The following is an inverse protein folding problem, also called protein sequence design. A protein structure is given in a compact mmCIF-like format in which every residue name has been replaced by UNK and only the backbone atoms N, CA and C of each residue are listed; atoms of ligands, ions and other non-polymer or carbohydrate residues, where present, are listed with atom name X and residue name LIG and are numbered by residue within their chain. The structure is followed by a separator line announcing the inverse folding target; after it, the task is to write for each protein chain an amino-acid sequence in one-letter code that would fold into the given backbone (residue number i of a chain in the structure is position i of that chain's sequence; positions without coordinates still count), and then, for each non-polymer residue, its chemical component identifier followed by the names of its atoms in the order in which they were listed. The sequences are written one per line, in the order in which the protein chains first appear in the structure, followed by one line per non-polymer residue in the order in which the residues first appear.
data_IF_599072586548
#
_entry.id   IF_599072586548
#
_cell.length_a   1.000
_cell.length_b   1.000
_cell.length_c   1.000
_cell.angle_alpha   90.00
_cell.angle_beta   90.00
_cell.angle_gamma   90.00
#
_symmetry.space_group_name_H-M   'P 1'
#
loop_
_entity.id
_entity.type
_entity.pdbx_description
1 polymer ?
#
# COMPACT_ATOMS: atom_id res chain seq x y z
N UNK A 1 -3.34 -19.75 -8.11
CA UNK A 1 -3.48 -21.20 -7.94
C UNK A 1 -1.98 -21.93 -8.44
N UNK A 2 -1.06 -22.22 -7.47
CA UNK A 2 -0.29 -23.21 -7.78
C UNK A 2 -0.93 -24.24 -7.75
N UNK A 3 -0.78 -25.31 -8.71
CA UNK A 3 -0.91 -26.40 -8.23
C UNK A 3 0.04 -27.44 -7.26
N UNK A 4 -0.33 -27.84 -6.60
CA UNK A 4 0.75 -28.61 -5.16
C UNK A 4 2.33 -28.60 -5.65
N UNK A 5 2.63 -28.50 -6.97
CA UNK A 5 4.09 -28.61 -7.58
C UNK A 5 4.52 -27.22 -8.01
N UNK A 6 3.92 -26.39 -7.54
CA UNK A 6 4.26 -25.16 -7.98
C UNK A 6 4.17 -24.33 -9.33
N UNK A 7 3.49 -24.74 -10.46
CA UNK A 7 3.55 -24.82 -11.75
C UNK A 7 2.34 -23.68 -11.95
N UNK A 8 2.36 -22.69 -12.97
CA UNK A 8 1.51 -21.83 -13.27
C UNK A 8 0.29 -22.01 -14.03
N UNK A 9 -0.49 -21.94 -13.51
CA UNK A 9 -2.12 -22.13 -14.51
C UNK A 9 -1.59 -22.06 -16.17
N UNK A 10 -2.36 -22.77 -16.68
CA UNK A 10 -2.24 -22.92 -18.77
C UNK A 10 -3.73 -22.73 -18.33
N UNK A 11 -3.71 -22.10 -19.97
CA UNK A 11 -5.06 -21.70 -20.59
C UNK A 11 -6.31 -22.80 -20.81
N UNK A 12 -5.62 -24.35 -20.92
CA UNK A 12 -6.81 -25.11 -20.60
C UNK A 12 -7.29 -25.35 -18.99
N UNK A 13 -6.30 -25.48 -18.42
CA UNK A 13 -6.54 -24.94 -16.89
C UNK A 13 -7.88 -23.86 -16.39
N UNK A 14 -6.95 -22.78 -16.86
CA UNK A 14 -8.05 -21.67 -16.66
C UNK A 14 -9.58 -21.55 -17.31
N UNK A 15 -9.33 -22.46 -18.42
CA UNK A 15 -10.84 -22.47 -18.91
C UNK A 15 -11.68 -23.66 -18.56
N UNK A 16 -11.44 -24.77 -17.67
CA UNK A 16 -12.11 -25.48 -16.75
C UNK A 16 -12.21 -24.65 -15.55
N UNK A 17 -11.36 -24.17 -15.21
CA UNK A 17 -11.50 -23.15 -13.73
C UNK A 17 -12.85 -22.04 -13.85
N UNK A 18 -12.97 -21.75 -15.16
CA UNK A 18 -13.75 -20.39 -15.12
C UNK A 18 -15.32 -21.48 -15.56
N UNK A 19 -15.62 -22.45 -16.06
CA UNK A 19 -16.74 -23.57 -16.03
C UNK A 19 -17.38 -23.78 -14.80
N UNK A 20 -15.90 -24.41 -14.09
CA UNK A 20 -16.19 -24.93 -12.61
C UNK A 20 -17.24 -24.27 -11.78
N UNK A 21 -16.53 -22.50 -12.12
CA UNK A 21 -16.90 -21.83 -11.17
C UNK A 21 -18.28 -20.88 -11.40
N UNK A 22 -18.88 -21.76 -12.95
CA UNK A 22 -19.69 -20.60 -13.75
C UNK A 22 -19.88 -19.75 -13.87
N UNK A 23 -18.13 -18.45 -14.07
CA UNK A 23 -18.18 -17.51 -14.46
C UNK A 23 -18.39 -16.75 -15.81
N UNK A 24 -19.03 -15.68 -15.47
CA UNK A 24 -19.69 -15.06 -16.76
C UNK A 24 -19.04 -14.11 -17.30
N UNK A 25 -17.77 -13.31 -15.82
CA UNK A 25 -17.57 -11.98 -16.26
C UNK A 25 -16.35 -11.82 -15.48
N UNK A 26 -15.01 -11.56 -16.26
CA UNK A 26 -13.51 -11.50 -15.62
C UNK A 26 -13.42 -9.74 -15.69
N UNK A 27 -12.77 -9.18 -14.49
CA UNK A 27 -12.58 -8.12 -14.36
C UNK A 27 -11.28 -7.91 -14.69
N UNK A 28 -10.41 -7.56 -15.63
CA UNK A 28 -9.41 -7.60 -16.01
C UNK A 28 -8.79 -6.55 -15.54
N UNK A 29 -7.70 -6.27 -14.95
CA UNK A 29 -6.94 -5.39 -13.94
C UNK A 29 -5.85 -4.66 -13.92
N UNK A 30 -5.27 -3.48 -13.90
CA UNK A 30 -3.98 -3.26 -13.57
C UNK A 30 -4.48 -2.26 -12.02
N UNK A 31 -3.39 -2.45 -11.04
CA UNK A 31 -3.18 -0.87 -9.90
C UNK A 31 -2.22 0.00 -10.54
N UNK A 32 -2.88 1.20 -10.75
CA UNK A 32 -2.33 2.61 -11.23
C UNK A 32 -1.46 3.22 -10.28
N UNK A 33 -0.84 4.26 -10.35
CA UNK A 33 0.09 4.76 -9.32
C UNK A 33 -1.02 4.83 -8.19
N UNK A 34 -1.92 5.38 -8.19
CA UNK A 34 -2.92 5.60 -6.84
C UNK A 34 -3.23 4.59 -6.27
N UNK A 35 -3.11 3.27 -6.61
CA UNK A 35 -4.04 2.57 -6.10
C UNK A 35 -4.95 2.04 -6.35
N UNK A 36 -5.36 2.50 -7.48
CA UNK A 36 -6.76 2.44 -8.39
C UNK A 36 -7.09 1.38 -9.26
N UNK A 37 -7.78 0.16 -8.93
CA UNK A 37 -7.94 -0.70 -10.02
C UNK A 37 -8.38 -0.48 -11.44
N UNK A 38 -7.56 -0.39 -12.42
CA UNK A 38 -8.10 0.03 -13.91
C UNK A 38 -8.29 -0.98 -14.73
N UNK A 39 -9.07 -1.03 -15.65
CA UNK A 39 -9.44 -2.14 -16.48
C UNK A 39 -10.36 -2.21 -16.72
N UNK A 40 -10.94 -3.21 -17.36
CA UNK A 40 -12.14 -4.01 -18.35
C UNK A 40 -13.07 -5.32 -17.64
N UNK A 41 -14.28 -5.06 -17.61
CA UNK A 41 -15.11 -6.12 -17.45
C UNK A 41 -15.25 -7.03 -19.02
N UNK A 42 -14.74 -8.02 -18.90
CA UNK A 42 -14.88 -8.98 -19.98
C UNK A 42 -15.25 -10.07 -19.82
N UNK A 43 -16.67 -10.98 -21.25
CA UNK A 43 -16.99 -11.90 -20.66
C UNK A 43 -16.31 -12.67 -20.47
N UNK A 44 -16.45 -14.18 -20.16
CA UNK A 44 -15.08 -15.04 -19.58
C UNK A 44 -14.61 -15.68 -21.12
N UNK A 45 -15.64 -15.91 -21.93
CA UNK A 45 -15.55 -16.39 -23.15
C UNK A 45 -14.03 -15.51 -24.10
N UNK A 46 -14.39 -14.27 -24.33
CA UNK A 46 -13.75 -13.12 -25.02
C UNK A 46 -12.37 -13.23 -23.75
N UNK A 47 -12.36 -12.97 -22.95
CA UNK A 47 -10.98 -13.30 -21.80
C UNK A 47 -9.83 -14.62 -22.38
N UNK A 48 -10.76 -15.76 -22.55
CA UNK A 48 -9.88 -16.63 -23.12
C UNK A 48 -9.39 -16.71 -24.64
N UNK A 49 -10.28 -16.08 -25.21
CA UNK A 49 -10.19 -16.08 -26.35
C UNK A 49 -8.70 -14.96 -27.09
N UNK A 50 -8.99 -13.53 -26.15
CA UNK A 50 -7.98 -12.50 -26.35
C UNK A 50 -6.89 -13.12 -25.64
N UNK A 51 -6.43 -13.30 -24.25
CA UNK A 51 -5.32 -14.08 -23.73
C UNK A 51 -4.65 -12.69 -22.32
N UNK A 52 -6.09 -11.50 -22.60
CA UNK A 52 -5.58 -10.21 -21.77
C UNK A 52 -6.75 -9.13 -22.10
N UNK A 53 -6.20 -7.89 -22.07
CA UNK A 53 -7.21 -6.90 -22.11
C UNK A 53 -6.34 -5.73 -22.76
N UNK A 54 -6.77 -4.48 -23.27
CA UNK A 54 -6.06 -3.61 -24.09
C UNK A 54 -6.29 -2.65 -23.37
N UNK A 55 -5.22 -1.71 -23.04
CA UNK A 55 -5.04 -0.15 -22.27
C UNK A 55 -4.01 0.40 -23.03
N UNK A 56 -4.39 1.57 -22.77
CA UNK A 56 -3.11 2.38 -23.54
C UNK A 56 -2.04 2.92 -22.04
N UNK A 57 -1.27 3.35 -22.13
CA UNK A 57 -0.29 3.64 -21.19
C UNK A 57 -0.49 4.55 -20.07
N UNK A 58 -1.39 5.50 -20.77
CA UNK A 58 -1.68 7.13 -19.84
C UNK A 58 -2.54 6.25 -18.59
N UNK A 59 -3.18 5.16 -18.70
CA UNK A 59 -3.88 4.74 -17.05
C UNK A 59 -3.03 5.08 -16.27
N UNK A 60 -1.81 5.04 -16.53
CA UNK A 60 -0.71 4.98 -15.18
C UNK A 60 -0.23 6.35 -14.77
N UNK A 61 -0.76 7.28 -15.33
CA UNK A 61 -0.24 8.91 -15.30
C UNK A 61 -1.42 9.65 -15.28
N UNK A 62 -2.76 8.91 -14.74
CA UNK A 62 -3.87 9.78 -13.98
C UNK A 62 -3.46 10.08 -12.54
N UNK A 63 -3.79 11.10 -12.47
CA UNK A 63 -4.45 11.49 -10.93
C UNK A 63 -5.04 11.05 -9.69
N UNK A 64 -5.31 11.30 -8.54
CA UNK A 64 -6.28 10.43 -7.79
C UNK A 64 -7.45 11.64 -7.89
N UNK A 65 -7.58 12.55 -8.64
CA UNK A 65 -9.03 12.78 -9.33
C UNK A 65 -9.46 12.77 -10.62
N UNK A 66 -8.60 11.76 -11.37
CA UNK A 66 -8.56 11.52 -12.91
C UNK A 66 -8.30 12.22 -13.42
N UNK A 67 -7.47 13.56 -13.45
CA UNK A 67 -6.72 14.01 -14.46
C UNK A 67 -5.48 13.72 -14.84
N UNK A 68 -5.13 13.85 -15.80
CA UNK A 68 -3.49 13.34 -16.60
C UNK A 68 -3.10 14.36 -16.26
N UNK A 69 -1.25 14.21 -16.33
CA UNK A 69 -0.89 14.96 -16.34
C UNK A 69 -0.34 15.97 -17.49
N UNK A 70 -0.36 17.44 -17.77
CA UNK A 70 -0.30 17.94 -18.68
C UNK A 70 1.00 18.33 -19.55
N UNK A 71 1.60 18.00 -18.71
CA UNK A 71 3.10 17.68 -19.42
C UNK A 71 3.79 16.97 -20.20
N UNK A 72 3.12 15.57 -19.78
CA UNK A 72 3.21 14.27 -20.40
C UNK A 72 3.98 14.30 -22.04
N UNK A 73 3.11 14.87 -22.66
CA UNK A 73 3.27 15.43 -24.55
C UNK A 73 4.36 16.02 -24.74
N UNK A 74 4.60 17.18 -23.87
CA UNK A 74 5.77 17.93 -24.33
C UNK A 74 7.01 17.60 -24.17
N UNK A 75 7.34 16.56 -22.97
CA UNK A 75 8.33 15.85 -22.32
C UNK A 75 8.81 14.81 -23.15
N UNK A 76 7.90 13.63 -24.03
CA UNK A 76 7.94 12.81 -24.61
C UNK A 76 8.15 11.77 -23.22
N UNK A 77 7.68 12.17 -22.14
CA UNK A 77 8.00 10.90 -20.76
C UNK A 77 7.00 9.75 -21.17
N UNK A 78 6.02 10.05 -21.88
CA UNK A 78 4.89 8.65 -22.21
C UNK A 78 4.21 8.68 -23.47
N UNK A 79 4.04 7.94 -24.39
CA UNK A 79 3.99 7.87 -25.69
C UNK A 79 2.81 9.05 -26.47
N UNK A 80 3.23 9.93 -27.09
CA UNK A 80 2.41 10.77 -26.99
C UNK A 80 1.16 10.74 -27.76
N UNK A 81 1.14 9.48 -28.98
CA UNK A 81 -0.06 8.73 -29.51
C UNK A 81 -0.48 7.61 -28.85
N UNK A 82 -0.69 7.46 -27.33
CA UNK A 82 -1.06 6.60 -26.24
C UNK A 82 -1.16 5.42 -27.12
N UNK A 83 -0.39 4.98 -27.80
CA UNK A 83 -0.91 3.54 -27.89
C UNK A 83 -0.90 2.06 -26.69
N UNK A 84 -1.81 1.46 -27.33
CA UNK A 84 -2.25 0.30 -26.64
C UNK A 84 -1.02 -0.07 -26.05
N UNK A 85 -0.88 -0.54 -24.31
CA UNK A 85 0.16 -1.67 -23.78
C UNK A 85 -0.69 -2.96 -23.90
N UNK A 86 0.14 -3.92 -24.52
CA UNK A 86 -0.09 -5.85 -23.90
C UNK A 86 0.22 -5.87 -22.70
N UNK A 87 -0.62 -6.32 -22.09
CA UNK A 87 -1.99 -6.81 -20.35
C UNK A 87 -1.56 -8.44 -20.93
N UNK A 88 -0.72 -8.96 -19.70
CA UNK A 88 -0.91 -10.19 -19.36
C UNK A 88 -1.21 -10.84 -18.19
N UNK A 89 -2.98 -11.52 -18.24
CA UNK A 89 -3.02 -11.91 -17.06
C UNK A 89 -2.17 -12.54 -15.92
N UNK A 90 -2.01 -12.16 -14.52
CA UNK A 90 -1.39 -13.10 -14.08
C UNK A 90 -2.05 -13.83 -12.97
N UNK A 91 -2.07 -15.48 -13.34
CA UNK A 91 -2.91 -16.54 -13.10
C UNK A 91 -3.33 -16.50 -11.58
N UNK A 92 -1.46 -16.03 -10.88
CA UNK A 92 -1.52 -17.04 -9.66
C UNK A 92 -2.74 -15.40 -8.88
N UNK A 93 -3.24 -14.79 -9.42
CA UNK A 93 -3.87 -13.34 -9.13
C UNK A 93 -4.91 -13.63 -8.91
N UNK A 94 -5.86 -14.93 -9.85
CA UNK A 94 -6.98 -15.19 -10.32
C UNK A 94 -7.86 -15.87 -8.97
N UNK A 95 -8.82 -14.45 -8.40
CA UNK A 95 -9.62 -14.76 -7.69
C UNK A 95 -11.03 -14.60 -7.73
N UNK A 96 -12.03 -15.13 -7.40
CA UNK A 96 -13.66 -14.95 -7.10
C UNK A 96 -13.83 -13.21 -6.62
N UNK A 97 -14.86 -12.34 -7.12
CA UNK A 97 -15.26 -11.21 -6.81
C UNK A 97 -16.84 -11.92 -5.73
N UNK A 98 -16.86 -11.67 -4.72
CA UNK A 98 -17.92 -12.25 -3.40
C UNK A 98 -19.08 -11.24 -3.69
N UNK A 99 -18.76 -10.13 -3.84
CA UNK A 99 -19.55 -9.32 -3.82
C UNK A 99 -20.50 -8.89 -5.80
N UNK A 100 -20.16 -9.89 -6.51
CA UNK A 100 -21.07 -9.49 -7.97
C UNK A 100 -22.02 -10.37 -7.71
N UNK A 101 -23.27 -9.32 -8.48
CA UNK A 101 -24.25 -10.64 -8.53
C UNK A 101 -24.22 -11.66 -9.05
N UNK A 102 -23.54 -11.70 -10.63
CA UNK A 102 -23.14 -12.73 -11.45
C UNK A 102 -21.93 -13.53 -11.30
N UNK A 103 -22.06 -14.52 -10.98
CA UNK A 103 -20.17 -14.71 -10.90
C UNK A 103 -19.19 -14.01 -11.81
N UNK A 104 -19.06 -13.48 -11.15
CA UNK A 104 -17.57 -12.93 -11.24
C UNK A 104 -16.06 -13.01 -10.80
N UNK A 105 -15.26 -13.11 -11.88
CA UNK A 105 -13.33 -13.33 -10.94
C UNK A 105 -12.65 -12.14 -11.16
N UNK A 106 -11.22 -11.66 -10.55
CA UNK A 106 -11.04 -10.82 -10.60
C UNK A 106 -9.54 -11.44 -11.33
N UNK A 107 -8.32 -10.52 -12.22
CA UNK A 107 -7.51 -10.85 -12.29
C UNK A 107 -6.48 -9.66 -12.81
N UNK A 108 -5.49 -9.86 -12.10
CA UNK A 108 -4.40 -8.77 -12.11
C UNK A 108 -3.49 -8.96 -13.30
N UNK A 109 -3.69 -7.93 -14.21
CA UNK A 109 -2.40 -8.04 -15.56
C UNK A 109 -1.25 -7.30 -15.36
N UNK A 110 -0.40 -7.96 -15.67
CA UNK A 110 1.50 -6.79 -16.14
C UNK A 110 0.99 -6.59 -17.33
N UNK A 111 1.73 -5.30 -17.62
CA UNK A 111 1.58 -4.01 -18.99
C UNK A 111 2.89 -4.50 -19.70
N UNK A 112 3.14 -4.77 -21.03
CA UNK A 112 4.31 -4.66 -21.54
C UNK A 112 4.46 -3.67 -23.18
N UNK A 113 5.24 -3.21 -23.45
CA UNK A 113 5.21 -2.40 -24.54
C UNK A 113 5.16 -3.52 -25.66
N UNK A 114 4.55 -2.86 -27.07
CA UNK A 114 4.57 -3.34 -28.02
C UNK A 114 5.68 -4.40 -28.45
N UNK A 115 6.90 -4.26 -28.26
CA UNK A 115 8.51 -4.84 -27.59
C UNK A 115 7.96 -5.69 -26.93
N UNK A 116 7.22 -5.72 -26.34
CA UNK A 116 7.16 -6.75 -25.30
C UNK A 116 8.22 -6.51 -23.78
N UNK A 117 7.95 -5.75 -23.85
CA UNK A 117 9.14 -4.78 -22.53
C UNK A 117 8.47 -4.47 -21.64
N UNK A 118 8.67 -4.83 -20.12
CA UNK A 118 7.85 -4.61 -19.12
C UNK A 118 7.92 -3.17 -19.17
N UNK A 119 6.58 -2.37 -18.72
CA UNK A 119 5.96 -0.78 -18.49
C UNK A 119 6.99 -0.83 -17.13
N UNK A 120 7.95 0.16 -17.31
CA UNK A 120 8.99 0.28 -15.91
C UNK A 120 8.12 1.41 -15.09
N UNK A 121 6.90 1.81 -15.16
CA UNK A 121 6.24 2.84 -14.42
C UNK A 121 5.23 2.21 -13.62
N UNK A 122 4.84 1.05 -13.93
CA UNK A 122 3.94 -0.04 -13.66
C UNK A 122 4.04 -0.23 -11.89
N UNK A 123 3.21 0.36 -11.33
CA UNK A 123 3.70 0.01 -9.59
C UNK A 123 4.12 -1.37 -9.27
N UNK A 124 3.38 -2.41 -9.77
CA UNK A 124 3.94 -3.75 -9.42
C UNK A 124 4.97 -3.94 -10.38
N UNK A 125 5.54 -3.51 -11.27
CA UNK A 125 6.75 -3.68 -12.23
C UNK A 125 8.14 -3.36 -10.96
N UNK A 126 7.90 -1.96 -10.58
CA UNK A 126 8.16 -0.82 -9.85
C UNK A 126 8.94 -1.81 -8.57
N UNK A 127 7.92 -2.37 -7.91
CA UNK A 127 8.75 -3.88 -7.02
C UNK A 127 9.38 -4.90 -7.29
N UNK A 128 8.75 -5.70 -8.35
CA UNK A 128 9.27 -6.46 -8.61
C UNK A 128 10.55 -6.30 -9.22
N UNK A 129 11.23 -5.30 -9.57
CA UNK A 129 12.57 -4.76 -9.86
C UNK A 129 13.58 -4.42 -8.71
N UNK A 130 12.86 -4.02 -7.96
CA UNK A 130 13.33 -3.70 -6.23
C UNK A 130 13.70 -5.78 -6.04
N UNK A 131 13.15 -6.56 -6.00
CA UNK A 131 13.33 -7.77 -5.34
C UNK A 131 13.83 -8.41 -6.04
N UNK A 132 13.75 -8.22 -7.30
CA UNK A 132 14.98 -8.65 -8.26
C UNK A 132 16.40 -8.34 -7.68
N UNK A 133 16.62 -7.45 -7.58
CA UNK A 133 18.05 -6.81 -7.18
C UNK A 133 17.94 -7.51 -5.50
N UNK A 134 17.16 -7.88 -5.17
CA UNK A 134 17.70 -8.85 -3.44
C UNK A 134 17.55 -9.99 -3.99
N UNK A 135 17.12 -10.69 -4.99
CA UNK A 135 17.46 -12.08 -5.28
C UNK A 135 19.09 -11.81 -5.87
N UNK A 136 19.46 -11.05 -6.58
CA UNK A 136 20.71 -11.38 -7.33
C UNK A 136 21.85 -11.30 -6.33
N UNK A 137 21.07 -10.48 -5.06
CA UNK A 137 22.43 -10.68 -3.86
C UNK A 137 22.24 -12.11 -2.98
N UNK A 138 21.46 -12.97 -3.69
CA UNK A 138 20.86 -13.97 -2.78
C UNK A 138 20.23 -13.68 -1.50
N UNK A 139 19.26 -12.85 -1.80
CA UNK A 139 18.50 -12.61 -0.35
C UNK A 139 16.81 -12.72 -1.00
N UNK A 140 16.10 -13.29 -0.40
CA UNK A 140 14.64 -12.81 -0.65
C UNK A 140 14.06 -11.93 0.41
N UNK A 141 13.36 -10.88 0.23
CA UNK A 141 12.60 -10.26 1.05
C UNK A 141 11.09 -11.07 1.24
N UNK A 142 11.49 -10.74 2.68
CA UNK A 142 9.73 -11.30 3.12
C UNK A 142 9.32 -10.02 3.89
N UNK A 143 7.40 -9.95 3.98
CA UNK A 143 7.23 -8.74 4.58
C UNK A 143 5.84 -9.14 4.99
N UNK A 144 5.15 -8.83 5.50
CA UNK A 144 3.70 -9.20 6.26
C UNK A 144 3.32 -7.37 6.79
N UNK A 145 2.16 -7.27 6.05
CA UNK A 145 1.13 -5.91 5.99
C UNK A 145 0.45 -6.16 7.21
N UNK A 146 0.19 -4.69 8.22
CA UNK A 146 -0.88 -4.70 9.37
C UNK A 146 -1.36 -3.28 8.91
N UNK A 147 -2.61 -3.47 8.14
CA UNK A 147 -3.35 -2.24 7.74
C UNK A 147 -4.40 -1.60 8.54
N UNK A 148 -4.97 -0.39 8.59
CA UNK A 148 -5.57 0.03 9.45
C UNK A 148 -7.36 1.19 8.50
N UNK A 149 -8.04 1.03 8.83
CA UNK A 149 -8.97 1.82 8.16
C UNK A 149 -10.37 2.48 9.35
N UNK A 150 -10.93 3.30 8.87
CA UNK A 150 -12.08 3.45 9.46
C UNK A 150 -13.27 3.42 8.62
N UNK A 151 -14.51 2.66 9.74
CA UNK A 151 -15.85 2.72 9.74
C UNK A 151 -16.44 4.09 9.64
N UNK A 152 -17.06 4.92 8.26
CA UNK A 152 -18.08 5.80 8.82
C UNK A 152 -19.25 5.80 7.83
N UNK A 153 -20.35 6.90 8.71
CA UNK A 153 -21.26 7.22 8.09
C UNK A 153 -21.55 7.37 6.88
N UNK A 154 -22.42 6.96 6.25
CA UNK A 154 -22.42 7.23 4.61
C UNK A 154 -22.37 8.81 4.37
N UNK A 155 -21.19 9.59 4.04
CA UNK A 155 -21.21 10.94 3.68
C UNK A 155 -21.23 11.64 2.49
N UNK A 156 -22.48 11.59 2.02
CA UNK A 156 -23.11 12.08 0.67
C UNK A 156 -22.78 14.10 0.00
N UNK A 157 -22.37 14.39 1.18
CA UNK A 157 -21.71 16.03 1.07
C UNK A 157 -20.41 16.08 1.39
N UNK A 158 -19.27 16.54 0.65
CA UNK A 158 -17.72 16.56 1.60
C UNK A 158 -17.44 17.73 2.09
N UNK A 159 -19.10 18.84 2.36
CA UNK A 159 -18.70 19.92 2.72
C UNK A 159 -18.90 19.62 4.32
N UNK A 160 -19.38 18.33 4.85
CA UNK A 160 -19.74 17.77 6.10
C UNK A 160 -18.43 17.07 6.62
N UNK A 161 -18.23 17.09 7.73
CA UNK A 161 -16.95 16.07 8.57
C UNK A 161 -17.22 14.30 8.59
N UNK A 162 -16.38 13.52 8.64
CA UNK A 162 -17.02 12.50 8.43
C UNK A 162 -17.11 11.80 9.67
N UNK A 163 -17.95 10.88 9.80
CA UNK A 163 -18.21 10.57 11.17
C UNK A 163 -18.41 8.88 11.84
N UNK A 164 -18.40 8.15 12.86
CA UNK A 164 -18.75 7.27 12.96
C UNK A 164 -19.71 6.66 12.57
N UNK A 165 -19.87 5.39 12.25
CA UNK A 165 -21.64 4.19 11.66
C UNK A 165 -21.98 4.48 13.32
N UNK A 166 -23.30 3.64 12.89
CA UNK A 166 -24.18 3.70 13.93
C UNK A 166 -24.37 2.04 14.10
N UNK A 167 -23.16 1.83 15.23
CA UNK A 167 -23.74 -0.10 15.72
C UNK A 167 -24.23 -0.63 15.83
N UNK A 168 -24.54 -1.99 15.99
CA UNK A 168 -25.24 -2.66 16.35
C UNK A 168 -26.06 -2.47 17.86
N UNK A 169 -25.73 -1.61 18.50
CA UNK A 169 -26.64 -1.21 19.79
C UNK A 169 -27.18 -0.08 19.44
N UNK A 170 -27.36 0.57 18.10
CA UNK A 170 -28.09 1.82 17.82
C UNK A 170 -27.06 2.71 18.19
N UNK A 171 -26.15 3.27 18.65
CA UNK A 171 -25.66 4.04 19.38
C UNK A 171 -23.90 4.31 18.19
N UNK A 172 -23.78 5.41 17.93
CA UNK A 172 -22.42 6.03 17.44
C UNK A 172 -21.54 5.40 18.79
N UNK A 173 -20.11 5.38 18.19
CA UNK A 173 -19.02 5.34 19.46
C UNK A 173 -18.69 6.39 19.57
N UNK A 174 -18.42 6.92 21.12
CA UNK A 174 -18.00 8.43 21.17
C UNK A 174 -16.90 8.27 21.92
N UNK A 175 -16.67 7.07 22.09
CA UNK A 175 -15.31 7.05 23.34
C UNK A 175 -14.05 5.69 22.36
N UNK A 176 -12.92 6.37 22.79
CA UNK A 176 -11.51 5.29 22.29
C UNK A 176 -11.36 3.94 22.88
N UNK A 177 -11.73 2.58 21.77
CA UNK A 177 -11.96 1.37 22.80
C UNK A 177 -10.97 0.25 22.80
N UNK A 178 -9.13 0.73 22.21
CA UNK A 178 -8.39 0.16 21.65
C UNK A 178 -8.23 -1.79 22.67
N UNK A 179 -8.17 -2.71 21.60
CA UNK A 179 -8.65 -3.39 21.86
C UNK A 179 -9.85 -4.26 22.51
N UNK A 180 -10.71 -3.58 22.51
CA UNK A 180 -11.91 -3.99 22.86
C UNK A 180 -12.99 -5.17 22.31
N UNK A 181 -13.59 -6.22 21.96
CA UNK A 181 -14.14 -7.08 21.87
C UNK A 181 -15.09 -6.19 21.97
N UNK A 182 -15.99 -5.73 22.81
CA UNK A 182 -17.39 -5.33 22.54
C UNK A 182 -17.72 -4.19 21.52
N UNK A 183 -16.19 -3.47 21.04
CA UNK A 183 -16.26 -2.32 19.96
C UNK A 183 -16.13 -3.06 18.78
N UNK A 184 -15.72 -4.26 18.92
CA UNK A 184 -15.69 -4.94 17.49
C UNK A 184 -16.80 -5.72 16.78
N UNK A 185 -17.42 -6.08 17.97
CA UNK A 185 -19.40 -6.98 18.21
C UNK A 185 -19.82 -5.79 17.71
N UNK A 186 -19.67 -4.40 17.79
CA UNK A 186 -20.40 -3.37 17.01
C UNK A 186 -20.83 -3.21 15.69
N UNK A 187 -19.67 -3.97 15.21
CA UNK A 187 -19.66 -4.09 13.43
C UNK A 187 -19.55 -5.60 13.23
N UNK A 188 -19.85 -6.48 14.06
CA UNK A 188 -20.04 -8.21 13.83
C UNK A 188 -20.54 -8.65 12.28
N UNK A 189 -21.64 -8.36 11.64
CA UNK A 189 -21.98 -8.42 10.29
C UNK A 189 -21.27 -8.21 9.20
N UNK A 190 -20.67 -7.50 9.69
CA UNK A 190 -19.61 -6.12 8.29
C UNK A 190 -18.39 -7.17 8.71
N UNK A 191 -17.90 -7.88 9.61
CA UNK A 191 -16.55 -8.10 10.13
C UNK A 191 -16.93 -9.87 9.60
N UNK A 192 -17.75 -10.05 9.85
CA UNK A 192 -17.85 -11.50 9.05
C UNK A 192 -17.42 -11.41 7.76
N UNK A 193 -18.44 -10.90 6.86
CA UNK A 193 -18.70 -10.96 5.53
C UNK A 193 -17.39 -10.43 5.07
N UNK A 194 -16.33 -9.70 5.67
CA UNK A 194 -14.81 -9.26 5.53
C UNK A 194 -14.06 -10.42 5.60
N UNK A 195 -14.40 -11.66 6.58
CA UNK A 195 -13.53 -12.80 6.91
C UNK A 195 -13.93 -13.91 5.68
N UNK A 196 -15.35 -14.00 5.30
CA UNK A 196 -15.95 -14.76 4.48
C UNK A 196 -15.39 -14.83 2.69
N UNK A 197 -15.20 -13.26 2.44
CA UNK A 197 -15.02 -12.52 1.35
C UNK A 197 -13.09 -12.50 1.28
N UNK A 198 -12.60 -12.46 2.41
CA UNK A 198 -11.19 -13.21 2.51
C UNK A 198 -10.69 -14.24 2.25
N UNK A 199 -11.77 -15.29 2.50
CA UNK A 199 -11.44 -16.84 2.69
C UNK A 199 -12.05 -17.11 1.19
N UNK A 200 -12.77 -16.84 0.48
CA UNK A 200 -13.38 -16.68 -0.86
C UNK A 200 -12.12 -16.07 -1.76
N UNK A 201 -11.97 -15.08 -1.51
CA UNK A 201 -10.29 -14.72 -2.40
C UNK A 201 -9.06 -15.22 -2.13
N UNK A 202 -9.21 -15.86 -0.93
CA UNK A 202 -7.54 -16.42 -0.34
C UNK A 202 -6.76 -15.36 -0.20
N UNK A 203 -7.47 -14.39 0.52
CA UNK A 203 -6.31 -13.19 1.17
C UNK A 203 -6.05 -14.06 2.89
N UNK A 204 -4.75 -13.33 2.77
CA UNK A 204 -4.36 -14.44 4.04
C UNK A 204 -4.76 -13.51 5.55
N UNK A 205 -5.83 -13.19 5.51
CA UNK A 205 -5.98 -12.57 7.56
C UNK A 205 -5.67 -13.48 8.25
N UNK A 206 -4.54 -12.66 8.82
CA UNK A 206 -3.87 -13.44 10.59
C UNK A 206 -5.29 -13.49 11.50
N UNK A 207 -4.78 -11.70 11.88
CA UNK A 207 -6.23 -11.35 12.63
C UNK A 207 -7.03 -10.10 13.08
N UNK A 208 -7.75 -9.83 13.35
CA UNK A 208 -8.60 -8.25 13.44
C UNK A 208 -8.55 -7.71 14.61
N UNK A 209 -8.22 -6.97 15.42
CA UNK A 209 -8.32 -5.83 16.05
C UNK A 209 -9.29 -4.33 15.77
N UNK A 210 -9.56 -3.70 17.12
CA UNK A 210 -10.33 -2.53 17.45
C UNK A 210 -9.12 -1.37 17.91
N UNK A 211 -8.69 -0.65 16.91
CA UNK A 211 -7.91 0.21 17.23
C UNK A 211 -8.34 1.24 17.92
N UNK A 212 -7.55 2.65 18.04
CA UNK A 212 -7.55 3.60 18.86
C UNK A 212 -8.72 4.68 18.09
N UNK A 213 -8.26 4.84 17.36
CA UNK A 213 -10.15 5.82 16.89
C UNK A 213 -11.40 5.42 17.17
N UNK A 214 -12.34 5.87 17.08
CA UNK A 214 -14.10 5.79 16.87
C UNK A 214 -14.00 4.79 15.60
N UNK A 215 -14.36 3.60 15.56
CA UNK A 215 -14.58 2.81 14.51
C UNK A 215 -13.67 2.51 13.50
N UNK A 216 -12.55 2.97 14.57
CA UNK A 216 -10.98 1.98 13.60
C UNK A 216 -10.99 0.91 13.90
N UNK A 217 -10.59 -0.25 12.45
CA UNK A 217 -10.20 -1.38 12.79
C UNK A 217 -8.89 -1.17 12.08
N UNK A 218 -8.44 -2.61 12.51
CA UNK A 218 -6.99 -3.04 11.94
C UNK A 218 -7.06 -4.46 11.68
N UNK A 219 -5.94 -4.94 10.48
CA UNK A 219 -6.40 -6.68 9.80
C UNK A 219 -4.73 -6.59 9.40
N UNK A 220 -4.36 -7.41 9.93
CA UNK A 220 -3.42 -8.41 9.91
C UNK A 220 -2.75 -9.19 9.09
N UNK A 221 -1.75 -9.70 8.23
CA UNK A 221 -1.97 -10.18 7.08
C UNK A 221 -0.71 -11.55 7.67
N UNK A 222 -0.61 -12.29 7.24
CA UNK A 222 0.30 -13.76 7.28
C UNK A 222 1.23 -13.38 6.22
N UNK A 223 2.84 -13.65 6.38
CA UNK A 223 4.18 -12.87 5.89
C UNK A 223 4.32 -13.62 4.59
N UNK A 224 4.74 -13.14 3.84
CA UNK A 224 4.95 -14.27 1.81
C UNK A 224 5.65 -13.28 1.50
N UNK A 225 5.66 -13.22 0.43
CA UNK A 225 6.37 -12.47 -0.98
C UNK A 225 5.68 -11.09 -1.13
N UNK A 226 6.82 -10.25 -1.43
CA UNK A 226 6.08 -8.63 -1.50
C UNK A 226 5.29 -8.31 -2.62
N UNK A 227 5.62 -8.76 -3.49
CA UNK A 227 4.48 -8.65 -4.75
C UNK A 227 3.33 -9.05 -4.18
N UNK A 228 3.37 -10.67 -3.98
CA UNK A 228 1.84 -10.95 -3.63
C UNK A 228 1.34 -10.34 -2.56
N UNK A 229 1.94 -9.79 -1.76
CA UNK A 229 0.92 -9.14 -0.30
C UNK A 229 0.65 -8.17 -0.51
N UNK A 230 1.42 -6.99 -1.75
CA UNK A 230 0.74 -5.80 -2.52
C UNK A 230 -0.11 -6.37 -3.37
N UNK A 231 -0.45 -7.85 -3.97
CA UNK A 231 -1.80 -8.04 -4.24
C UNK A 231 -3.14 -8.05 -3.41
N UNK A 232 -2.57 -9.15 -2.54
CA UNK A 232 -3.49 -9.36 -1.78
C UNK A 232 -4.29 -7.94 -0.56
N UNK A 233 -3.08 -6.27 -0.75
CA UNK A 233 -3.20 -5.63 0.31
C UNK A 233 -4.27 -4.10 -1.19
N UNK A 234 -3.52 -4.66 -2.46
CA UNK A 234 -4.54 -3.99 -3.50
C UNK A 234 -6.25 -4.42 -3.47
N UNK A 235 -6.10 -5.66 -3.58
CA UNK A 235 -7.71 -6.13 -3.65
C UNK A 235 -8.63 -6.04 -2.74
N UNK A 236 -7.64 -6.43 -1.02
CA UNK A 236 -8.01 -6.01 0.32
C UNK A 236 -8.77 -4.80 0.47
N UNK A 237 -8.46 -3.53 -0.10
CA UNK A 237 -8.77 -2.01 -0.37
C UNK A 237 -9.85 -1.77 -0.83
N UNK A 238 -9.98 -3.01 -1.60
CA UNK A 238 -11.37 -2.94 -3.16
C UNK A 238 -12.47 -4.08 -1.99
N UNK A 239 -12.23 -5.02 -1.20
CA UNK A 239 -13.06 -5.77 -0.43
C UNK A 239 -13.54 -5.13 0.52
N UNK A 240 -13.20 -4.44 1.48
CA UNK A 240 -13.66 -3.80 2.52
C UNK A 240 -14.50 -2.30 1.89
N UNK A 241 -13.70 -1.76 0.93
CA UNK A 241 -14.74 -0.70 0.64
C UNK A 241 -16.40 -1.31 0.07
N UNK A 242 -16.57 -2.46 -1.06
CA UNK A 242 -17.36 -2.79 -1.29
C UNK A 242 -18.37 -3.61 -0.43
N UNK A 243 -17.78 -4.25 0.80
CA UNK A 243 -18.26 -4.65 1.72
C UNK A 243 -18.78 -3.54 2.69
N UNK A 244 -18.42 -1.99 2.98
CA UNK A 244 -18.77 -1.41 3.55
C UNK A 244 -19.97 -1.02 3.13
N UNK A 245 -19.77 -0.87 1.75
CA UNK A 245 -20.96 -0.16 0.75
C UNK A 245 -22.58 -1.15 0.87
N UNK A 246 -21.91 -2.85 1.16
CA UNK A 246 -23.39 -3.25 0.89
C UNK A 246 -24.02 -3.52 2.56
N UNK A 247 -23.14 -2.86 3.46
CA UNK A 247 -23.38 -2.57 4.98
C UNK A 247 -24.45 -1.16 4.88
N UNK A 248 -24.28 0.03 3.92
CA UNK A 248 -24.80 0.85 4.10
C UNK A 248 -23.69 2.07 4.91
N UNK A 249 -22.99 1.62 4.91
CA UNK A 249 -21.60 2.61 5.61
C UNK A 249 -20.70 2.75 4.04
N UNK A 250 -19.46 3.42 4.75
CA UNK A 250 -17.94 3.59 3.95
C UNK A 250 -16.67 3.15 4.88
N UNK A 251 -15.86 2.53 3.91
CA UNK A 251 -14.90 2.02 5.09
C UNK A 251 -13.75 3.07 4.05
N UNK A 252 -13.22 3.89 5.01
CA UNK A 252 -11.79 4.57 4.23
C UNK A 252 -10.41 4.27 4.53
N UNK A 253 -9.70 4.29 4.04
CA UNK A 253 -8.35 4.18 3.98
C UNK A 253 -7.76 5.83 4.16
N UNK A 254 -8.32 6.64 4.36
CA UNK A 254 -7.66 8.34 4.53
C UNK A 254 -6.30 8.12 5.52
N UNK A 255 -5.05 8.61 5.43
CA UNK A 255 -4.29 8.65 6.42
C UNK A 255 -4.95 9.56 7.74
N UNK A 256 -5.52 10.62 7.40
CA UNK A 256 -6.05 11.22 8.46
C UNK A 256 -7.67 11.92 8.10
N UNK A 257 -8.23 11.15 8.54
CA UNK A 257 -10.32 11.41 7.79
C UNK A 257 -10.90 12.12 9.26
N UNK A 258 -10.62 12.29 10.33
CA UNK A 258 -11.22 12.78 11.18
C UNK A 258 -10.06 13.65 12.14
N UNK A 259 -10.16 14.85 12.32
CA UNK A 259 -9.68 16.07 13.02
C UNK A 259 -9.20 15.62 14.32
N UNK A 260 -9.68 15.11 14.94
CA UNK A 260 -9.48 14.30 16.78
C UNK A 260 -9.11 13.27 16.97
N UNK A 261 -9.42 12.11 16.07
CA UNK A 261 -8.90 10.78 15.52
C UNK A 261 -7.11 10.50 15.73
N UNK A 262 -7.02 9.81 15.94
CA UNK A 262 -5.53 8.89 15.45
C UNK A 262 -5.65 9.24 13.80
N UNK A 263 -4.36 9.22 13.00
CA UNK A 263 -4.58 8.69 11.44
C UNK A 263 -4.55 6.72 11.69
N UNK A 264 -4.24 6.86 9.84
CA UNK A 264 -4.63 4.60 9.49
C UNK A 264 -3.20 5.03 8.95
N UNK A 265 -2.63 3.76 9.31
CA UNK A 265 -1.27 3.28 9.36
C UNK A 265 -1.46 1.99 8.08
N UNK A 266 -0.16 1.51 7.15
CA UNK A 266 -0.09 0.42 6.70
C UNK A 266 1.30 0.47 7.11
N UNK A 267 1.25 -0.71 8.35
CA UNK A 267 3.02 -0.74 8.36
C UNK A 267 3.20 -1.92 7.91
N UNK A 268 4.75 -1.93 7.46
CA UNK A 268 5.09 -3.27 6.59
C UNK A 268 6.01 -3.83 7.90
N UNK A 269 5.75 -5.00 7.99
CA UNK A 269 7.13 -5.99 9.07
C UNK A 269 7.87 -6.49 7.59
N UNK A 270 9.32 -6.71 7.64
CA UNK A 270 10.31 -6.70 6.89
C UNK A 270 11.07 -7.29 7.70
N UNK A 271 11.94 -8.72 6.70
CA UNK A 271 12.54 -9.41 7.27
C UNK A 271 13.47 -9.74 5.59
N UNK A 272 14.59 -10.30 5.55
CA UNK A 272 14.98 -11.30 4.53
C UNK A 272 15.66 -12.48 5.00
N UNK A 273 15.71 -13.91 3.81
CA UNK A 273 15.64 -15.44 3.87
C UNK A 273 16.91 -15.39 3.36
N UNK A 274 18.02 -16.28 3.43
CA UNK A 274 19.21 -16.34 2.77
C UNK A 274 18.59 -17.52 1.61
N UNK A 275 18.65 -17.48 0.25
CA UNK A 275 18.67 -17.62 -0.79
C UNK A 275 19.41 -19.53 -0.74
N UNK A 276 20.31 -19.66 0.21
CA UNK A 276 21.10 -20.55 0.17
C UNK A 276 20.50 -21.65 1.33
N UNK A 277 19.75 -21.05 2.38
CA UNK A 277 19.33 -22.25 3.35
C UNK A 277 18.15 -21.67 3.55
N UNK A 278 17.66 -20.78 3.30
CA UNK A 278 16.15 -20.42 3.84
C UNK A 278 15.93 -19.83 5.16
N UNK A 279 17.15 -19.39 5.92
CA UNK A 279 17.46 -19.11 7.08
C UNK A 279 17.44 -17.84 6.89
N UNK A 280 16.76 -16.73 7.99
CA UNK A 280 16.81 -15.22 8.34
C UNK A 280 18.59 -14.38 8.09
N UNK A 281 18.34 -13.37 7.28
CA UNK A 281 19.34 -12.82 7.03
C UNK A 281 19.55 -11.96 7.85
N UNK A 282 18.51 -11.55 8.56
CA UNK A 282 19.00 -10.55 10.17
C UNK A 282 19.53 -11.10 11.63
N UNK A 283 19.75 -12.55 11.05
CA UNK A 283 20.35 -13.16 12.71
C UNK A 283 21.52 -13.89 11.87
N UNK A 284 22.33 -13.96 12.88
CA UNK A 284 23.81 -14.69 13.19
C UNK A 284 23.17 -15.84 13.02
N UNK A 285 24.30 -17.31 12.83
CA UNK A 285 24.22 -18.41 13.16
C UNK A 285 23.90 -18.72 15.06
N UNK A 286 24.30 -17.80 15.61
CA UNK A 286 24.73 -17.66 17.23
C UNK A 286 23.33 -17.42 17.85
N UNK A 287 22.51 -16.89 16.55
CA UNK A 287 20.99 -16.13 17.18
C UNK A 287 21.23 -14.62 17.41
N UNK A 288 22.66 -14.11 17.54
CA UNK A 288 22.41 -12.64 17.43
C UNK A 288 22.10 -11.74 16.55
N UNK A 289 22.30 -10.33 16.60
CA UNK A 289 21.87 -9.99 15.09
C UNK A 289 23.08 -9.98 13.96
N UNK A 290 23.08 -9.76 12.83
CA UNK A 290 23.66 -9.78 11.63
C UNK A 290 24.03 -8.44 11.32
N UNK A 291 25.25 -8.43 10.79
CA UNK A 291 25.43 -6.98 9.93
C UNK A 291 24.89 -6.25 8.79
N UNK A 292 23.89 -6.98 8.23
CA UNK A 292 22.46 -6.69 7.03
C UNK A 292 21.66 -6.83 7.92
N UNK A 293 21.17 -6.88 8.87
CA UNK A 293 20.17 -5.99 9.92
C UNK A 293 20.15 -4.41 10.15
N UNK A 294 21.62 -4.36 10.35
CA UNK A 294 21.89 -3.12 10.79
C UNK A 294 22.06 -2.25 9.78
N UNK A 295 22.57 -2.72 8.64
CA UNK A 295 22.81 -2.19 7.18
C UNK A 295 21.29 -1.59 6.61
N UNK A 296 20.56 -2.84 7.13
CA UNK A 296 19.13 -2.53 6.31
C UNK A 296 18.24 -1.30 7.09
N UNK A 297 18.32 -1.15 8.48
CA UNK A 297 17.91 -0.40 9.35
C UNK A 297 18.39 1.17 8.95
N UNK A 298 19.94 1.03 8.52
CA UNK A 298 20.89 2.32 8.54
C UNK A 298 20.58 2.84 7.10
N UNK A 299 19.82 1.88 6.34
CA UNK A 299 19.66 2.64 4.86
C UNK A 299 18.40 3.28 4.83
N UNK A 300 17.29 2.44 5.64
CA UNK A 300 16.13 3.40 5.91
C UNK A 300 16.06 4.14 6.88
N UNK A 301 16.97 4.53 7.52
CA UNK A 301 17.31 5.87 8.59
C UNK A 301 17.72 7.07 7.33
N UNK A 302 18.58 6.87 6.96
CA UNK A 302 19.15 7.81 5.72
C UNK A 302 18.35 8.31 4.52
N UNK A 303 17.82 7.29 4.11
CA UNK A 303 17.04 7.19 2.62
C UNK A 303 15.43 7.37 2.77
N UNK A 304 14.81 6.84 3.88
CA UNK A 304 13.32 7.11 3.82
C UNK A 304 12.96 8.59 4.57
N UNK A 305 13.24 9.33 4.27
CA UNK A 305 13.04 10.78 4.33
C UNK A 305 12.98 11.11 3.19
N UNK A 306 13.76 10.99 2.07
CA UNK A 306 13.67 10.79 0.98
C UNK A 306 12.63 10.21 -0.27
N UNK A 307 12.49 8.71 0.41
CA UNK A 307 11.52 8.24 -0.37
C UNK A 307 9.79 8.39 0.57
N UNK A 308 9.94 9.68 1.16
CA UNK A 308 8.59 9.88 1.97
C UNK A 308 7.14 9.76 1.02
N UNK A 309 7.60 10.74 0.03
CA UNK A 309 6.38 10.67 -1.04
C UNK A 309 5.65 8.97 -1.19
N UNK A 310 6.19 8.21 -0.99
CA UNK A 310 5.78 6.80 -1.78
C UNK A 310 4.95 6.01 -0.77
N UNK A 311 5.46 6.93 0.94
CA UNK A 311 4.61 6.41 2.22
C UNK A 311 3.48 7.63 2.85
N UNK A 312 3.76 8.36 2.04
CA UNK A 312 2.89 9.79 2.68
C UNK A 312 2.54 10.33 0.94
N UNK A 313 2.00 9.61 0.11
CA UNK A 313 1.39 10.45 -1.30
C UNK A 313 0.45 11.79 -1.31
N UNK A 314 -0.38 12.13 -0.08
CA UNK A 314 -1.49 12.85 -0.51
C UNK A 314 -0.70 14.41 0.50
N UNK A 315 -1.53 15.16 0.34
CA UNK A 315 -1.64 16.19 1.34
C UNK A 315 -2.30 15.93 2.48
N UNK A 316 -3.31 15.12 2.77
CA UNK A 316 -4.00 14.62 3.74
C UNK A 316 -2.60 13.38 4.46
N UNK A 317 -2.03 13.17 4.39
CA UNK A 317 -0.71 12.06 4.98
C UNK A 317 0.30 12.84 5.90
N UNK A 318 0.22 13.73 5.33
CA UNK A 318 0.97 14.58 5.91
C UNK A 318 0.48 15.07 7.76
N UNK A 319 -0.83 15.33 7.79
CA UNK A 319 -1.75 15.52 8.98
C UNK A 319 -1.74 14.14 9.98
N UNK A 320 -1.17 12.91 9.17
CA UNK A 320 -0.69 11.93 10.33
C UNK A 320 0.30 12.05 11.22
N UNK A 321 1.45 12.78 10.68
CA UNK A 321 2.40 12.87 11.40
C UNK A 321 2.59 13.96 12.57
N UNK A 322 1.97 13.89 14.01
CA UNK A 322 1.74 14.41 14.77
C UNK A 322 2.63 13.61 15.80
N UNK A 323 2.72 14.58 17.11
CA UNK A 323 3.48 13.50 18.02
C UNK A 323 2.13 13.12 18.65
N UNK A 324 2.09 11.57 19.60
CA UNK A 324 1.24 11.55 20.47
C UNK A 324 0.49 10.97 20.17
N UNK A 325 0.06 10.54 19.19
CA UNK A 325 -1.05 9.65 17.94
C UNK A 325 -0.45 8.41 17.49
N UNK A 326 1.08 8.14 18.03
CA UNK A 326 1.27 7.09 17.08
C UNK A 326 1.71 6.37 15.91
N UNK A 327 1.98 8.20 15.52
CA UNK A 327 2.22 8.33 13.78
C UNK A 327 4.06 8.48 14.47
N UNK A 328 4.92 7.94 13.31
CA UNK A 328 6.13 8.44 13.52
C UNK A 328 6.40 9.79 13.49
N UNK A 329 7.63 10.44 13.49
CA UNK A 329 7.67 12.19 13.39
C UNK A 329 9.45 12.14 12.67
N UNK A 330 10.09 10.87 13.09
CA UNK A 330 11.27 10.60 12.50
C UNK A 330 11.35 9.18 12.51
N UNK A 331 12.82 8.85 11.44
CA UNK A 331 12.72 7.44 11.85
C UNK A 331 14.01 6.38 12.41
N UNK A 332 13.78 7.19 13.92
CA UNK A 332 14.40 6.62 14.64
C UNK A 332 14.01 5.11 14.82
N UNK A 333 15.11 4.29 15.47
CA UNK A 333 14.34 2.69 15.65
C UNK A 333 14.73 2.32 16.84
N UNK A 334 14.12 1.13 17.31
CA UNK A 334 14.10 0.60 18.73
C UNK A 334 13.59 -0.41 19.19
N UNK A 335 13.73 -1.89 20.11
CA UNK A 335 13.35 -2.57 20.17
C UNK A 335 12.06 -2.49 21.17
N UNK A 336 10.86 -2.78 20.25
CA UNK A 336 9.66 -2.74 20.93
C UNK A 336 9.12 -1.43 21.39
N UNK A 337 9.38 0.20 20.46
CA UNK A 337 9.44 1.04 20.84
C UNK A 337 8.29 1.44 19.94
N UNK A 338 7.45 1.72 20.06
CA UNK A 338 5.90 2.14 19.47
C UNK A 338 6.12 3.70 19.11
N UNK A 339 7.26 4.26 19.07
CA UNK A 339 7.50 5.66 19.33
C UNK A 339 8.07 6.13 18.24
N UNK A 340 9.17 4.78 17.89
CA UNK A 340 10.03 5.27 16.67
C UNK A 340 9.12 4.88 15.43
N UNK A 341 9.86 5.33 14.19
CA UNK A 341 9.88 4.85 12.80
C UNK A 341 9.91 3.56 12.56
N UNK A 342 10.94 3.06 13.17
CA UNK A 342 11.49 1.63 12.84
C UNK A 342 11.30 0.41 13.91
N UNK A 343 10.20 0.14 14.22
CA UNK A 343 9.99 -0.92 15.31
C UNK A 343 10.63 -2.04 15.17
N UNK A 344 11.42 -2.72 16.37
CA UNK A 344 11.96 -3.63 16.11
C UNK A 344 11.29 -4.99 17.13
N UNK A 345 10.14 -5.89 16.55
CA UNK A 345 9.64 -6.63 17.79
C UNK A 345 10.11 -7.26 18.39
N UNK A 346 9.55 -7.91 19.61
CA UNK A 346 10.48 -8.85 20.24
C UNK A 346 10.11 -10.38 19.55
N UNK A 347 11.40 -10.58 19.39
CA UNK A 347 10.94 -12.34 18.73
C UNK A 347 12.52 -12.90 18.64
N UNK A 348 12.58 -14.01 18.78
CA UNK A 348 13.49 -14.84 18.43
C UNK A 348 14.21 -14.72 17.33
N UNK A 349 15.41 -15.38 16.69
CA UNK A 349 16.43 -15.55 15.65
C UNK A 349 15.67 -15.65 14.56
N UNK A 350 14.82 -16.73 14.28
CA UNK A 350 14.06 -17.13 12.73
C UNK A 350 12.96 -15.90 12.19
N UNK A 351 12.43 -15.46 13.32
CA UNK A 351 11.58 -14.23 13.11
C UNK A 351 11.91 -13.27 13.24
N UNK A 352 13.23 -12.64 13.44
CA UNK A 352 13.57 -10.84 13.95
C UNK A 352 13.64 -10.14 12.01
N UNK A 353 12.71 -9.14 12.57
CA UNK A 353 12.06 -8.16 11.38
C UNK A 353 12.08 -6.92 11.91
N UNK A 354 12.13 -6.25 10.88
CA UNK A 354 11.79 -4.98 11.19
C UNK A 354 10.31 -3.92 10.87
N UNK A 355 9.63 -3.35 11.79
CA UNK A 355 8.39 -2.83 11.85
C UNK A 355 8.73 -1.50 10.85
N UNK A 356 8.25 -1.02 9.53
CA UNK A 356 8.38 0.34 8.97
C UNK A 356 6.81 0.70 9.32
N UNK A 357 7.35 1.71 10.17
CA UNK A 357 5.67 2.25 10.56
C UNK A 357 5.26 4.15 9.74
N UNK A 358 5.85 3.91 8.53
CA UNK A 358 5.90 5.43 8.15
C UNK A 358 5.01 5.22 7.22
N UNK A 359 4.54 4.02 6.54
CA UNK A 359 3.22 4.51 5.36
C UNK A 359 1.87 4.67 6.25
N UNK A 360 1.14 5.38 5.48
CA UNK A 360 0.03 5.73 5.83
C UNK A 360 -0.95 4.79 5.19
N UNK A 361 -2.33 4.40 5.59
CA UNK A 361 -3.22 3.26 4.90
C UNK A 361 -3.54 3.73 3.81
N UNK A 362 -3.53 5.14 3.27
CA UNK A 362 -3.65 5.97 1.77
C UNK A 362 -2.48 5.92 0.60
N UNK A 363 -1.55 4.81 1.14
CA UNK A 363 -0.54 4.63 -0.09
C UNK A 363 -0.72 3.18 -0.88
N UNK A 364 -0.38 3.45 -2.31
CA UNK A 364 0.27 1.89 -3.12
C UNK A 364 0.68 1.22 -2.48
N UNK A 365 0.06 0.17 -2.06
CA UNK A 365 1.28 -1.11 -1.50
C UNK A 365 2.25 -1.38 -2.00
N UNK A 366 2.32 -1.56 -3.30
CA UNK A 366 3.13 -1.76 -4.61
C UNK A 366 4.62 -0.51 -4.16
N UNK A 367 4.45 0.42 -4.02
CA UNK A 367 5.19 1.55 -4.18
C UNK A 367 5.43 1.84 -2.52
N UNK A 368 4.91 1.72 -1.64
CA UNK A 368 5.55 1.88 -0.29
C UNK A 368 6.48 0.60 0.44
N UNK A 369 6.49 -0.77 -0.38
CA UNK A 369 6.81 -1.50 0.19
C UNK A 369 8.21 -1.68 -0.66
N UNK A 370 8.30 -0.85 -1.87
CA UNK A 370 9.24 -1.00 -3.37
C UNK A 370 10.21 0.08 -2.69
N UNK A 371 9.72 1.17 -1.69
CA UNK A 371 10.09 2.68 -1.25
C UNK A 371 11.46 1.92 0.37
N UNK A 372 10.60 1.00 0.81
CA UNK A 372 11.13 0.55 1.88
C UNK A 372 12.27 -0.19 1.85
N UNK A 373 12.26 -1.43 0.68
CA UNK A 373 12.98 -2.66 0.27
C UNK A 373 14.07 -1.76 -0.70
N UNK A 374 14.23 -0.76 -0.97
CA UNK A 374 15.18 0.51 -2.07
C UNK A 374 16.19 1.11 -0.71
N UNK A 375 15.60 1.53 0.29
CA UNK A 375 16.41 1.59 1.40
C UNK A 375 16.91 1.10 1.83
N UNK A 376 16.09 -0.29 2.22
CA UNK A 376 17.11 -1.28 2.57
C UNK A 376 18.36 -1.90 2.04
N UNK A 377 18.13 -1.87 0.66
CA UNK A 377 19.12 -2.74 0.11
C UNK A 377 20.13 -1.30 -0.63
N UNK A 378 19.87 -0.04 -0.32
CA UNK A 378 20.99 1.07 -0.45
C UNK A 378 21.94 1.03 1.10
N UNK A 379 20.91 0.52 2.32
CA UNK A 379 21.94 0.34 2.88
C UNK A 379 23.10 -0.85 3.43
N UNK A 380 22.42 -2.15 2.29
CA UNK A 380 23.02 -3.02 2.02
C UNK A 380 24.30 -3.04 1.03
N UNK A 381 24.34 -2.17 0.08
CA UNK A 381 25.59 -1.77 -0.40
C UNK A 381 26.02 -0.73 0.13
N UNK A 382 26.08 0.51 0.94
CA UNK A 382 26.54 1.65 1.09
C UNK A 382 27.07 0.87 3.04
N UNK A 383 26.68 -0.40 2.93
CA UNK A 383 27.17 -0.75 4.48
C UNK A 383 26.76 0.32 6.20
N UNK A 384 25.65 0.80 5.54
CA UNK A 384 25.16 1.41 6.65
C UNK A 384 24.74 1.21 7.82
N UNK A 385 25.56 2.56 8.86
CA UNK A 385 25.35 1.87 10.19
C UNK A 385 23.95 2.06 10.58
N UNK A 386 22.91 2.28 11.79
CA UNK A 386 22.25 2.94 11.98
C UNK A 386 22.67 3.94 13.01
N UNK A 387 21.64 5.17 13.64
CA UNK A 387 22.38 5.61 15.19
C UNK A 387 22.02 4.32 16.08
N UNK A 388 21.89 4.92 17.08
CA UNK A 388 21.79 3.73 18.74
C UNK A 388 20.30 3.87 18.75
N UNK A 389 19.86 2.32 19.48
CA UNK A 389 18.21 2.40 19.51
C UNK A 389 18.07 3.41 20.50
N UNK A 390 16.91 4.15 19.77
CA UNK A 390 16.13 4.63 20.91
C UNK A 390 15.48 4.24 22.11
N UNK A 391 15.81 3.85 23.23
CA UNK A 391 14.85 3.72 24.64
C UNK A 391 14.39 4.33 25.05
N UNK A 392 14.32 5.91 25.23
CA UNK A 392 13.10 6.45 25.00
C UNK A 392 12.05 6.36 24.23
N UNK A 393 11.81 7.72 24.55
CA UNK A 393 10.13 8.49 23.33
C UNK A 393 11.02 9.51 22.07
N UNK A 394 10.92 8.29 21.03
CA UNK A 394 11.45 9.13 20.13
C UNK A 394 10.76 10.69 19.48
N UNK A 395 9.17 10.50 20.32
CA UNK A 395 8.67 11.86 19.95
C UNK A 395 9.54 13.43 20.90
N UNK A 396 10.55 12.85 21.33
CA UNK A 396 11.42 13.93 22.37
C UNK A 396 12.79 14.49 21.07
N UNK A 397 12.49 13.36 19.99
CA UNK A 397 13.34 13.76 18.80
C UNK A 397 12.91 14.78 18.03
N UNK A 398 14.12 15.56 17.22
CA UNK A 398 13.51 16.23 16.24
C UNK A 398 12.75 15.66 15.05
N UNK A 399 11.43 16.51 14.27
CA UNK A 399 11.05 16.09 13.43
C UNK A 399 12.13 16.08 12.11
N UNK A 400 11.84 15.01 11.70
CA UNK A 400 12.90 14.79 10.38
C UNK A 400 12.36 14.00 9.28
N UNK A 401 10.73 13.91 9.19
CA UNK A 401 10.35 13.72 8.16
C UNK A 401 10.39 14.92 7.13
N UNK A 402 9.70 15.07 5.86
CA UNK A 402 9.09 15.94 5.32
C UNK A 402 7.86 16.46 5.96
N UNK A 403 7.69 17.69 5.64
CA UNK A 403 6.47 18.32 6.68
C UNK A 403 5.50 18.59 5.58
N UNK A 404 5.42 18.60 4.20
CA UNK A 404 4.50 18.56 3.55
C UNK A 404 4.47 17.45 1.88
N UNK A 405 3.54 17.42 1.49
CA UNK A 405 3.71 16.50 0.05
C UNK A 405 4.65 17.49 -0.88
N UNK A 406 4.80 18.74 -0.81
CA UNK A 406 5.91 19.62 -1.77
C UNK A 406 7.03 19.71 -1.46
N UNK A 407 7.59 19.14 0.23
CA UNK A 407 8.58 18.89 0.37
C UNK A 407 9.10 17.61 -0.04
N UNK A 408 8.27 16.61 0.33
CA UNK A 408 8.56 15.52 0.21
C UNK A 408 8.67 14.99 -1.82
N UNK A 409 7.84 15.91 -2.43
CA UNK A 409 8.21 15.65 -4.13
C UNK A 409 9.44 16.16 -4.11
N UNK A 410 10.08 17.32 -3.66
CA UNK A 410 11.04 17.94 -3.86
C UNK A 410 12.09 16.65 -3.35
N UNK A 411 12.42 16.62 -2.38
CA UNK A 411 12.96 15.21 -1.88
C UNK A 411 13.33 14.18 -2.64
N UNK A 412 12.57 13.51 -3.21
CA UNK A 412 12.18 12.44 -3.93
C UNK A 412 12.59 12.33 -5.06
N UNK A 413 12.28 13.63 -6.03
CA UNK A 413 13.17 13.82 -7.27
C UNK A 413 14.40 14.08 -7.04
N UNK A 414 14.96 15.06 -5.92
CA UNK A 414 16.15 15.16 -6.00
C UNK A 414 17.07 14.15 -5.05
N UNK A 415 16.83 12.70 -5.33
CA UNK A 415 16.95 11.86 -4.86
C UNK A 415 17.97 10.89 -5.72
N UNK A 416 19.44 11.42 -6.01
CA UNK A 416 20.41 10.47 -6.87
C UNK A 416 20.46 8.88 -6.71
N UNK A 417 20.35 8.28 -5.43
CA UNK A 417 20.25 7.31 -4.72
C UNK A 417 19.21 5.87 -5.22
N UNK A 418 18.01 6.64 -4.86
CA UNK A 418 16.93 5.84 -5.49
C UNK A 418 16.48 6.13 -6.77
N UNK A 419 16.98 6.93 -7.22
CA UNK A 419 17.07 6.79 -9.04
C UNK A 419 17.40 5.70 -10.02
N UNK A 420 18.41 5.24 -9.69
CA UNK A 420 18.30 4.38 -10.12
C UNK A 420 17.91 2.65 -10.05
N UNK A 421 17.44 2.55 -9.25
CA UNK A 421 16.57 1.25 -8.07
C UNK A 421 14.84 1.75 -8.26
N UNK A 422 14.45 2.80 -8.60
CA UNK A 422 12.99 2.67 -8.59
C UNK A 422 12.77 3.29 -10.28
N UNK A 423 13.91 3.80 -11.07
CA UNK A 423 13.79 4.64 -12.29
C UNK A 423 13.15 5.50 -12.73
N UNK A 424 14.04 6.08 -12.98
CA UNK A 424 14.10 7.96 -13.75
C UNK A 424 12.64 8.40 -14.21
N UNK A 425 12.57 6.95 -15.44
CA UNK A 425 11.13 7.28 -16.04
C UNK A 425 9.91 7.63 -14.79
N UNK A 426 9.99 6.41 -13.98
CA UNK A 426 8.96 6.61 -12.62
C UNK A 426 9.03 7.45 -11.88
N UNK A 427 10.43 8.09 -11.59
CA UNK A 427 10.39 9.38 -10.45
C UNK A 427 9.66 10.49 -11.31
N UNK A 428 9.93 10.91 -12.51
CA UNK A 428 9.67 11.95 -13.59
C UNK A 428 8.21 12.06 -13.20
N UNK A 429 7.22 11.10 -14.01
CA UNK A 429 5.81 10.97 -13.86
C UNK A 429 5.28 11.16 -12.37
N UNK A 430 5.36 10.88 -11.42
CA UNK A 430 5.20 10.34 -10.03
C UNK A 430 5.25 11.95 -9.26
N UNK A 431 6.23 12.08 -9.14
CA UNK A 431 6.39 13.78 -9.03
C UNK A 431 5.76 14.80 -9.70
N UNK A 432 5.67 14.62 -10.92
CA UNK A 432 4.68 15.44 -11.85
C UNK A 432 2.87 15.37 -11.57
N UNK A 433 2.79 14.23 -11.24
CA UNK A 433 1.54 13.75 -10.95
C UNK A 433 1.07 14.25 -9.35
N UNK A 434 2.03 14.17 -8.45
CA UNK A 434 1.80 14.55 -6.70
C UNK A 434 1.96 16.24 -7.12
N UNK A 435 2.69 16.60 -7.99
CA UNK A 435 2.44 18.14 -7.88
C UNK A 435 1.20 18.59 -8.44
N UNK A 436 0.65 18.45 -9.59
CA UNK A 436 -0.20 18.75 -10.49
C UNK A 436 -1.78 18.16 -9.26
N UNK A 437 -1.63 16.98 -8.21
CA UNK A 437 -2.54 16.99 -6.89
C UNK A 437 -2.17 17.88 -5.97
N UNK A 438 -1.37 18.21 -5.83
CA UNK A 438 -0.91 19.68 -4.65
C UNK A 438 -1.18 20.77 -5.01
N UNK A 439 -1.49 21.36 -6.48
CA UNK A 439 -1.76 22.50 -7.19
C UNK A 439 -3.78 22.51 -7.30
N UNK A 440 -3.91 21.31 -7.41
CA UNK A 440 -5.40 20.97 -7.11
C UNK A 440 -5.97 21.22 -5.96
N UNK A 441 -5.30 20.72 -5.16
CA UNK A 441 -5.40 20.68 -3.80
C UNK A 441 -5.71 22.25 -3.37
N UNK A 442 -4.52 23.08 -3.51
CA UNK A 442 -4.24 24.61 -3.44
C UNK A 442 -5.13 25.38 -3.53
N UNK A 443 -6.05 25.41 -4.94
CA UNK A 443 -7.15 25.89 -5.22
C UNK A 443 -8.06 25.79 -4.60
N UNK A 444 -8.35 24.70 -3.48
CA UNK A 444 -9.69 24.88 -2.65
C UNK A 444 -9.81 25.80 -1.68
N UNK A 445 -10.43 26.93 -1.49
CA UNK A 445 -10.94 27.57 -0.43
C UNK A 445 -11.11 26.77 0.78
N UNK A 446 -10.89 26.52 1.90
CA UNK A 446 -11.39 25.66 2.69
C UNK A 446 -12.16 26.43 3.84
N UNK A 447 -12.91 25.71 4.62
CA UNK A 447 -14.13 25.94 5.32
C UNK A 447 -12.81 26.77 6.62
N UNK A 448 -11.73 26.53 7.11
CA UNK A 448 -11.07 27.31 8.05
C UNK A 448 -10.51 28.29 7.76
N UNK A 449 -10.41 28.72 5.95
CA UNK A 449 -10.26 29.85 5.83
C UNK A 449 -11.01 30.94 5.45
N UNK A 450 -12.38 30.24 5.29
CA UNK A 450 -13.40 31.43 5.10
C UNK A 450 -13.95 31.68 6.64
N UNK A 451 -13.73 30.34 7.78
CA UNK A 451 -14.31 30.60 9.29
C UNK A 451 -13.24 32.53 9.93
N UNK A 452 -11.76 31.87 9.50
CA UNK A 452 -10.75 32.61 10.21
C UNK A 452 -10.50 33.97 9.78
N UNK A 453 -10.38 34.09 8.27
CA UNK A 453 -9.95 35.10 7.01
C UNK A 453 -11.08 35.92 6.86
N UNK A 454 -11.95 35.48 6.25
CA UNK A 454 -12.94 36.49 5.61
C UNK A 454 -13.55 37.51 6.23
N UNK A 455 -13.32 38.20 7.09
CA UNK A 455 -13.08 39.54 8.51
C UNK A 455 -12.24 39.65 9.15
N UNK A 456 -11.37 39.16 9.38
CA UNK A 456 -10.09 38.94 10.06
C UNK A 456 -8.89 40.00 9.32
N UNK A 457 -8.95 39.58 8.02
CA UNK A 457 -7.80 40.15 7.20
C UNK A 457 -8.28 41.21 5.74
#
# INVERSE_FOLDING_TARGET
MSTDNGQSMNEEQLRQWLIDHKIDEVEAVVPDMAGVARGKYMPARKFTEQGGMRLPESVFIQSVTGEYIDDYLEENVVDPVDRDMITKPDLATLRLVPWGEEPTCCVIHDCYTQEKEPIDIAPRQVLRRIVEMFHAQGLVPVVAPEIEFYLVKRNTDPDYPLEPPVGRSGRKETVRQPYSMDAVDEFEPFIQDIYDYCEVQRLHVDNLAHETGTAQLEINFQHGDPVELSDQMFLFKRTVRETAMRHEIYATFMAKPMEHEPGSSMHWHISLRRASDGGNAFSNPDGSESELFRQFIGGIQKYGPDATLLSAPYVNSYRRFTRHLSAPINLQWGYDNRTVGLRVPHSDADNRRIENRLAGADVNPYLAIAASLACGLLGLEERLQPDAPEAGSAYQRPFALPGSLSEAVKRFEQSERLRPLLGDRFIKIYTAMKRQEYQAFFEVISPWEREYLLLNV
#
